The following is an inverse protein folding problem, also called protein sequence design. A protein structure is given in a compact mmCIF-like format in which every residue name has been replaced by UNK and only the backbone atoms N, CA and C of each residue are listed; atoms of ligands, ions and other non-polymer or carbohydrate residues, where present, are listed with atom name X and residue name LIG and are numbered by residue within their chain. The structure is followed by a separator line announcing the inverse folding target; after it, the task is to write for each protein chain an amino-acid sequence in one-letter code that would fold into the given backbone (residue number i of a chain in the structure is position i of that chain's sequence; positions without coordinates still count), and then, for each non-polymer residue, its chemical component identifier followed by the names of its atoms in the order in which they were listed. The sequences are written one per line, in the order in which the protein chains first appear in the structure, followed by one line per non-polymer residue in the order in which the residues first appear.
data_IF_103830679904
#
_entry.id   IF_103830679904
#
_cell.length_a   1.000
_cell.length_b   1.000
_cell.length_c   1.000
_cell.angle_alpha   90.00
_cell.angle_beta   90.00
_cell.angle_gamma   90.00
#
_symmetry.space_group_name_H-M   'P 1'
#
loop_
_entity.id
_entity.type
_entity.pdbx_description
1 polymer ?
#
# COMPACT_ATOMS: atom_id res chain seq x y z
N UNK A 1 34.49 -69.23 -11.24
CA UNK A 1 33.58 -67.88 -10.26
C UNK A 1 32.88 -69.59 -9.78
N UNK A 2 32.73 -69.11 -8.75
CA UNK A 2 32.30 -70.18 -7.30
C UNK A 2 31.04 -69.43 -6.61
N UNK A 3 30.00 -69.76 -6.14
CA UNK A 3 28.49 -68.98 -5.81
C UNK A 3 28.49 -69.26 -4.17
N UNK A 4 28.33 -68.07 -3.64
CA UNK A 4 28.52 -67.73 -2.31
C UNK A 4 27.18 -68.04 -1.67
N UNK A 5 27.54 -68.44 0.17
CA UNK A 5 26.33 -69.52 0.51
C UNK A 5 25.12 -68.04 0.44
N UNK A 6 24.14 -69.18 0.97
CA UNK A 6 22.43 -68.32 0.94
C UNK A 6 22.56 -67.84 2.19
N UNK A 7 21.71 -66.55 2.55
CA UNK A 7 21.74 -66.36 3.86
C UNK A 7 20.73 -66.65 4.63
N UNK A 8 20.61 -66.81 5.42
CA UNK A 8 19.02 -67.21 6.25
C UNK A 8 18.16 -66.15 7.04
N UNK A 9 16.58 -66.41 6.33
CA UNK A 9 15.97 -65.06 7.36
C UNK A 9 15.26 -65.60 8.44
N UNK A 10 15.72 -65.12 9.67
CA UNK A 10 14.71 -65.14 10.98
C UNK A 10 13.18 -64.89 10.86
N UNK A 11 12.79 -65.58 11.94
CA UNK A 11 11.24 -65.42 11.97
C UNK A 11 10.76 -64.20 12.54
N UNK A 12 9.50 -64.13 11.58
CA UNK A 12 8.75 -63.02 11.50
C UNK A 12 7.99 -62.99 12.97
N UNK A 13 7.55 -61.89 13.41
CA UNK A 13 6.29 -61.66 14.69
C UNK A 13 5.34 -61.45 14.12
N UNK A 14 4.16 -61.39 14.74
CA UNK A 14 2.82 -60.82 14.03
C UNK A 14 2.78 -59.96 15.13
N UNK A 15 2.37 -58.96 13.55
CA UNK A 15 1.76 -57.34 14.30
C UNK A 15 0.85 -57.36 14.64
N UNK A 16 -0.20 -56.92 15.28
CA UNK A 16 -1.57 -56.67 15.84
C UNK A 16 -2.21 -55.74 15.37
N UNK A 17 -3.42 -55.90 14.76
CA UNK A 17 -4.41 -55.13 13.96
C UNK A 17 -5.03 -54.20 15.07
N UNK A 18 -5.59 -53.01 14.19
CA UNK A 18 -6.54 -51.95 14.40
C UNK A 18 -6.74 -50.61 14.96
N UNK A 19 -6.89 -49.71 14.82
CA UNK A 19 -7.64 -48.80 15.56
C UNK A 19 -7.10 -46.97 14.33
N UNK A 20 -8.50 -47.19 13.36
CA UNK A 20 -8.21 -45.63 12.14
C UNK A 20 -9.34 -45.08 13.46
N UNK A 21 -9.05 -43.61 13.42
CA UNK A 21 -9.98 -42.61 14.25
C UNK A 21 -10.97 -42.42 13.15
N UNK A 22 -12.07 -42.79 13.48
CA UNK A 22 -13.33 -42.51 12.74
C UNK A 22 -13.83 -40.74 12.42
N UNK A 23 -14.11 -40.45 11.46
CA UNK A 23 -14.48 -39.25 11.27
C UNK A 23 -16.35 -38.34 12.02
N UNK A 24 -16.17 -37.90 12.26
CA UNK A 24 -17.74 -37.82 13.21
C UNK A 24 -18.76 -36.72 11.95
N UNK A 25 -19.70 -37.34 12.27
CA UNK A 25 -21.04 -37.14 11.34
C UNK A 25 -21.47 -35.60 11.22
N UNK A 26 -21.35 -34.78 10.06
CA UNK A 26 -21.98 -33.30 10.04
C UNK A 26 -22.72 -33.45 10.78
N UNK A 27 -22.56 -32.43 12.32
CA UNK A 27 -23.56 -31.75 12.78
C UNK A 27 -23.89 -30.50 12.45
N UNK A 28 -25.50 -30.30 12.35
CA UNK A 28 -25.98 -28.60 11.88
C UNK A 28 -25.19 -28.04 13.00
N UNK A 29 -24.82 -27.09 13.01
CA UNK A 29 -24.32 -25.51 12.94
C UNK A 29 -25.13 -24.69 13.76
N UNK A 30 -24.79 -23.92 14.68
CA UNK A 30 -25.43 -23.20 15.20
C UNK A 30 -26.10 -21.90 14.27
N UNK A 31 -27.84 -21.91 14.59
CA UNK A 31 -28.48 -21.53 13.85
C UNK A 31 -27.12 -19.71 12.98
N UNK A 32 -27.35 -19.74 12.05
CA UNK A 32 -27.00 -18.33 11.44
C UNK A 32 -27.24 -17.04 12.05
N UNK A 33 -26.55 -16.26 12.82
CA UNK A 33 -26.40 -15.00 13.42
C UNK A 33 -27.62 -13.88 12.43
N UNK A 34 -28.64 -13.41 12.28
CA UNK A 34 -29.22 -12.40 11.87
C UNK A 34 -28.59 -11.33 11.61
N UNK A 35 -27.69 -10.96 10.54
CA UNK A 35 -26.89 -9.63 10.39
C UNK A 35 -27.78 -8.90 10.58
N UNK A 36 -28.21 -7.73 11.50
CA UNK A 36 -28.40 -6.19 11.22
C UNK A 36 -27.72 -5.06 10.45
N UNK A 37 -26.71 -6.25 9.03
CA UNK A 37 -26.13 -5.57 8.38
C UNK A 37 -27.46 -4.68 6.86
N UNK A 38 -28.28 -5.03 6.94
CA UNK A 38 -29.37 -4.64 5.86
C UNK A 38 -30.33 -3.65 6.60
N UNK A 39 -30.54 -3.14 7.94
CA UNK A 39 -31.23 -2.61 8.44
C UNK A 39 -29.86 -1.27 9.14
N UNK A 40 -29.25 -1.81 9.36
CA UNK A 40 -27.31 -0.96 9.48
C UNK A 40 -27.32 0.31 8.11
N UNK A 41 -27.23 -0.82 6.85
CA UNK A 41 -27.45 0.15 5.36
C UNK A 41 -28.52 0.97 4.98
N UNK A 42 -29.65 0.30 5.80
CA UNK A 42 -30.87 0.91 5.05
C UNK A 42 -30.70 2.33 6.07
N UNK A 43 -30.38 2.26 7.85
CA UNK A 43 -30.20 3.18 8.50
C UNK A 43 -29.18 4.60 7.75
N UNK A 44 -27.96 3.85 7.27
CA UNK A 44 -27.21 4.87 6.41
C UNK A 44 -27.69 5.82 5.36
N UNK A 45 -28.17 4.81 4.48
CA UNK A 45 -28.42 5.44 3.51
C UNK A 45 -30.22 6.27 3.91
N UNK A 46 -30.27 6.01 4.28
CA UNK A 46 -31.67 6.73 5.11
C UNK A 46 -30.97 7.98 5.80
N UNK A 47 -30.28 8.20 6.57
CA UNK A 47 -29.48 8.92 7.09
C UNK A 47 -29.00 9.87 6.09
N UNK A 48 -27.73 9.29 5.41
CA UNK A 48 -27.46 10.29 4.07
C UNK A 48 -28.57 10.82 3.32
N UNK A 49 -29.91 10.42 2.96
CA UNK A 49 -31.21 10.64 2.39
C UNK A 49 -32.11 12.00 3.24
N UNK A 50 -31.66 11.87 4.40
CA UNK A 50 -32.58 12.77 5.46
C UNK A 50 -30.83 14.20 5.72
N UNK A 51 -29.79 13.98 5.68
CA UNK A 51 -29.08 14.89 5.72
C UNK A 51 -28.64 15.52 4.52
N UNK A 52 -28.42 14.53 3.25
CA UNK A 52 -28.66 15.14 2.19
C UNK A 52 -29.63 15.69 1.64
N UNK A 53 -30.95 15.48 1.56
CA UNK A 53 -32.02 15.44 1.52
C UNK A 53 -33.10 16.49 1.76
N UNK A 54 -32.79 17.03 3.27
CA UNK A 54 -33.63 17.80 4.21
C UNK A 54 -33.17 19.62 3.62
N UNK A 55 -32.41 20.11 2.55
CA UNK A 55 -32.85 21.18 1.64
C UNK A 55 -33.56 21.22 0.58
N UNK A 56 -33.76 19.92 0.02
CA UNK A 56 -34.98 19.79 -0.79
C UNK A 56 -36.52 20.02 -0.10
N UNK A 57 -36.95 19.25 0.57
CA UNK A 57 -38.19 19.33 1.54
C UNK A 57 -38.82 20.52 2.01
N UNK A 58 -37.68 21.40 2.11
CA UNK A 58 -38.69 22.52 2.74
C UNK A 58 -38.16 24.02 1.51
N UNK A 59 -37.34 23.55 0.52
CA UNK A 59 -37.84 24.59 -0.97
C UNK A 59 -38.99 24.38 -1.40
N UNK A 60 -39.67 22.89 -1.51
CA UNK A 60 -40.47 22.34 -2.13
C UNK A 60 -42.08 22.72 -1.38
N UNK A 61 -41.99 22.79 -0.55
CA UNK A 61 -43.18 23.61 0.59
C UNK A 61 -43.27 24.51 0.63
N UNK A 62 -42.67 25.62 0.31
CA UNK A 62 -42.59 27.11 0.12
C UNK A 62 -42.69 27.94 -1.25
N UNK A 63 -43.09 26.76 -1.81
CA UNK A 63 -43.01 27.00 -3.48
C UNK A 63 -44.29 26.91 -4.24
N UNK A 64 -45.56 27.28 -3.75
CA UNK A 64 -46.99 26.85 -4.29
C UNK A 64 -47.13 27.91 -4.75
N UNK A 65 -47.02 28.37 -5.91
CA UNK A 65 -48.31 28.15 -6.92
C UNK A 65 -47.66 28.93 -8.43
N UNK A 66 -48.59 27.95 -9.59
CA UNK A 66 -48.34 28.36 -10.84
C UNK A 66 -46.83 28.13 -11.66
N UNK A 67 -47.26 26.65 -12.28
CA UNK A 67 -47.08 25.85 -13.73
C UNK A 67 -45.82 26.71 -14.67
N UNK A 68 -45.17 25.86 -15.48
CA UNK A 68 -45.20 24.28 -16.10
C UNK A 68 -44.12 23.59 -16.07
N UNK A 69 -43.79 22.45 -16.57
CA UNK A 69 -43.03 21.42 -17.30
C UNK A 69 -41.61 21.91 -17.40
N UNK A 70 -40.50 21.32 -16.42
CA UNK A 70 -39.13 20.79 -16.66
C UNK A 70 -39.14 20.25 -17.86
N UNK A 71 -37.86 21.10 -18.24
CA UNK A 71 -36.55 20.88 -18.96
C UNK A 71 -35.36 20.50 -18.03
N UNK A 72 -35.62 19.30 -17.23
CA UNK A 72 -34.36 19.27 -15.96
C UNK A 72 -33.16 18.95 -17.06
N UNK A 73 -32.48 20.15 -16.92
CA UNK A 73 -30.99 19.81 -17.54
C UNK A 73 -30.24 18.47 -17.23
N UNK A 74 -29.56 17.97 -17.45
CA UNK A 74 -28.96 16.48 -17.40
C UNK A 74 -27.83 17.35 -16.37
N UNK A 75 -27.35 16.70 -15.24
CA UNK A 75 -26.50 16.77 -14.57
C UNK A 75 -25.16 17.12 -15.08
N UNK A 76 -24.49 18.34 -15.46
CA UNK A 76 -23.32 18.92 -15.93
C UNK A 76 -22.47 17.96 -14.81
N UNK A 77 -21.87 16.22 -15.03
CA UNK A 77 -20.99 16.19 -14.63
C UNK A 77 -19.74 17.70 -13.83
N UNK A 78 -19.86 17.74 -12.97
CA UNK A 78 -18.96 18.77 -12.38
C UNK A 78 -17.25 18.83 -12.58
N UNK A 79 -16.84 18.99 -13.12
CA UNK A 79 -14.80 18.77 -13.88
C UNK A 79 -14.29 18.90 -12.75
N UNK A 80 -14.12 17.26 -12.23
CA UNK A 80 -12.68 17.60 -11.13
C UNK A 80 -12.10 18.25 -11.24
N UNK A 81 -11.69 19.03 -10.34
CA UNK A 81 -10.74 20.05 -10.45
C UNK A 81 -9.75 20.00 -9.22
N UNK A 82 -8.20 19.91 -9.58
CA UNK A 82 -7.51 20.01 -8.83
C UNK A 82 -6.23 20.17 -9.01
N UNK A 83 -4.91 20.03 -8.34
CA UNK A 83 -3.41 20.30 -8.70
C UNK A 83 -3.13 19.75 -10.27
N UNK A 84 -2.21 20.31 -11.32
CA UNK A 84 -1.60 19.15 -12.50
C UNK A 84 -1.12 18.32 -11.78
N UNK A 85 -0.67 17.04 -12.48
CA UNK A 85 0.40 16.18 -12.32
C UNK A 85 1.57 16.91 -12.52
N UNK A 86 2.83 16.59 -11.76
CA UNK A 86 4.31 17.23 -11.57
C UNK A 86 4.51 16.50 -12.05
N UNK A 87 4.75 15.51 -12.33
CA UNK A 87 5.77 14.34 -12.50
C UNK A 87 4.83 13.46 -13.50
N UNK A 88 6.18 13.14 -14.94
CA UNK A 88 5.40 11.87 -15.82
C UNK A 88 6.29 10.66 -15.71
N UNK A 89 7.29 10.33 -15.43
CA UNK A 89 8.16 9.76 -14.97
C UNK A 89 9.08 9.59 -13.72
N UNK A 90 9.75 8.31 -13.10
CA UNK A 90 10.40 8.61 -12.00
C UNK A 90 12.17 8.46 -12.15
N UNK A 91 12.90 8.99 -11.54
CA UNK A 91 14.03 8.93 -11.35
C UNK A 91 14.66 7.65 -11.55
N UNK A 92 15.91 7.15 -12.39
CA UNK A 92 16.64 6.47 -12.21
C UNK A 92 17.37 5.89 -11.02
N UNK A 93 17.56 4.79 -10.64
CA UNK A 93 18.06 4.34 -9.35
C UNK A 93 19.51 4.40 -9.17
N UNK A 94 20.45 4.68 -10.38
CA UNK A 94 21.40 4.93 -10.44
C UNK A 94 22.01 6.26 -9.97
N UNK A 95 21.03 7.30 -10.42
CA UNK A 95 20.95 8.66 -9.83
C UNK A 95 20.16 8.77 -8.19
N UNK A 96 19.43 7.87 -7.94
CA UNK A 96 19.86 8.29 -6.28
C UNK A 96 20.55 7.66 -5.53
N UNK A 97 21.23 6.65 -6.42
CA UNK A 97 22.66 6.21 -5.21
C UNK A 97 23.36 7.11 -5.35
N UNK A 98 24.09 7.51 -6.69
CA UNK A 98 24.68 8.63 -6.70
C UNK A 98 24.54 9.87 -5.91
N UNK A 99 23.58 9.70 -5.01
CA UNK A 99 23.49 11.38 -3.74
C UNK A 99 23.78 10.70 -2.19
N UNK A 100 24.07 9.64 -2.13
CA UNK A 100 24.15 8.78 -0.80
C UNK A 100 25.27 7.81 -0.88
N UNK A 101 26.36 8.35 0.16
CA UNK A 101 27.77 7.67 0.42
C UNK A 101 27.55 6.39 1.17
N UNK A 102 28.55 5.08 0.42
CA UNK A 102 28.76 4.01 1.10
C UNK A 102 27.36 3.31 1.37
N UNK A 103 26.71 3.53 0.22
CA UNK A 103 25.83 2.33 -0.25
C UNK A 103 25.85 0.97 -0.96
N UNK A 104 25.45 -0.06 0.19
CA UNK A 104 25.91 -1.37 -0.77
C UNK A 104 26.03 -1.35 -2.23
N UNK A 105 26.63 -2.10 -3.51
CA UNK A 105 25.86 -2.24 -4.68
C UNK A 105 24.89 -1.96 -5.28
N UNK A 106 23.87 -1.73 -6.17
CA UNK A 106 22.82 -1.36 -6.95
C UNK A 106 22.92 -2.61 -7.46
N UNK A 107 21.50 -3.50 -7.11
CA UNK A 107 20.93 -4.62 -7.89
C UNK A 107 20.29 -4.35 -9.53
N UNK A 108 20.38 -4.78 -10.31
CA UNK A 108 19.99 -4.20 -11.76
C UNK A 108 18.48 -4.36 -11.76
N UNK A 109 18.32 -2.48 -11.91
CA UNK A 109 16.70 -2.29 -11.31
C UNK A 109 16.18 -2.89 -13.07
N UNK A 110 14.68 -3.54 -12.66
CA UNK A 110 13.45 -3.84 -13.42
C UNK A 110 13.27 -2.88 -14.59
N UNK A 111 13.64 -1.03 -13.80
CA UNK A 111 12.59 -0.23 -14.51
C UNK A 111 11.66 0.15 -14.18
N UNK A 112 10.39 1.19 -14.81
CA UNK A 112 8.80 1.48 -14.14
C UNK A 112 8.21 -0.08 -14.73
N UNK A 113 7.27 -0.45 -14.15
CA UNK A 113 6.39 -1.62 -14.48
C UNK A 113 4.61 -0.60 -14.08
N UNK A 114 3.54 -1.57 -14.42
CA UNK A 114 2.64 -1.17 -13.91
C UNK A 114 1.96 -1.57 -12.88
N UNK A 115 1.22 -1.08 -12.17
CA UNK A 115 1.05 -1.43 -10.58
C UNK A 115 -0.68 -1.21 -10.23
N UNK A 116 -1.37 -2.23 -9.68
CA UNK A 116 -2.63 -2.63 -9.84
C UNK A 116 -2.83 -1.60 -8.94
N UNK A 117 -4.44 -0.91 -8.74
CA UNK A 117 -4.88 0.06 -8.02
C UNK A 117 -6.45 -0.06 -7.96
N UNK A 118 -6.80 0.09 -6.97
CA UNK A 118 -8.71 0.37 -6.69
C UNK A 118 -8.72 1.74 -7.28
N UNK A 119 -8.31 2.61 -7.66
CA UNK A 119 -8.27 4.24 -7.76
C UNK A 119 -8.34 3.71 -9.64
N UNK A 120 -9.89 4.25 -10.03
CA UNK A 120 -10.22 4.12 -11.18
C UNK A 120 -9.93 5.38 -12.27
N UNK A 121 -9.31 6.54 -11.46
CA UNK A 121 -8.95 7.85 -11.83
C UNK A 121 -7.62 8.00 -11.89
N UNK A 122 -6.79 7.27 -11.99
CA UNK A 122 -5.23 7.61 -12.24
C UNK A 122 -4.73 5.94 -12.79
N UNK A 123 -3.51 6.58 -13.68
CA UNK A 123 -2.50 4.99 -13.59
C UNK A 123 -1.63 5.04 -12.90
N UNK A 124 -1.13 4.03 -12.83
CA UNK A 124 -0.07 3.42 -11.36
C UNK A 124 1.18 2.96 -11.82
N UNK A 125 2.11 3.64 -12.05
CA UNK A 125 3.36 2.84 -11.99
C UNK A 125 4.15 2.80 -11.21
N UNK A 126 5.13 1.40 -10.67
CA UNK A 126 5.96 1.46 -9.58
C UNK A 126 7.40 1.39 -10.21
N UNK A 127 8.36 1.37 -9.62
CA UNK A 127 9.94 1.11 -9.89
C UNK A 127 10.46 0.83 -8.21
N UNK A 128 11.16 -0.04 -8.37
CA UNK A 128 12.47 -0.54 -7.52
C UNK A 128 13.55 -0.36 -7.56
N UNK A 129 14.08 0.28 -6.36
CA UNK A 129 15.82 0.70 -6.42
C UNK A 129 16.27 -0.18 -5.06
N UNK A 130 17.07 -1.43 -5.34
CA UNK A 130 17.65 -2.11 -3.81
C UNK A 130 19.06 -1.86 -3.90
N UNK A 131 20.15 -1.30 -3.10
CA UNK A 131 21.20 -1.96 -2.36
C UNK A 131 21.69 -2.14 -1.48
N UNK A 132 22.13 -3.54 -1.82
CA UNK A 132 22.24 -4.55 -0.84
C UNK A 132 24.02 -6.04 -1.35
N UNK A 133 24.32 -6.08 -0.38
CA UNK A 133 25.24 -7.26 -0.31
C UNK A 133 24.86 -7.84 0.50
N UNK A 134 26.16 -9.12 0.74
CA UNK A 134 25.74 -10.34 2.08
C UNK A 134 26.44 -9.68 3.06
N UNK A 135 25.64 -9.87 4.26
CA UNK A 135 26.00 -9.21 5.53
C UNK A 135 25.94 -7.88 5.91
N UNK A 136 25.50 -7.12 5.18
CA UNK A 136 25.92 -6.15 5.19
C UNK A 136 24.40 -5.13 5.27
N UNK A 137 24.23 -4.24 5.71
CA UNK A 137 22.61 -2.92 5.59
C UNK A 137 22.21 -3.25 4.71
N UNK A 138 21.19 -2.91 4.24
CA UNK A 138 20.14 -3.08 2.68
C UNK A 138 19.54 -1.88 2.50
N UNK A 139 19.54 -0.73 1.88
CA UNK A 139 18.49 -0.18 1.42
C UNK A 139 17.76 -0.55 0.40
N UNK A 140 16.27 0.01 0.25
CA UNK A 140 15.31 -0.30 -0.70
C UNK A 140 14.90 1.08 -0.85
N UNK A 141 14.53 1.59 -2.38
CA UNK A 141 13.60 2.72 -2.52
C UNK A 141 12.57 1.99 -3.50
N UNK A 142 11.09 1.97 -2.96
CA UNK A 142 10.04 2.06 -3.64
C UNK A 142 9.23 3.00 -4.18
N UNK A 143 9.34 3.17 -5.29
CA UNK A 143 8.55 4.53 -5.99
C UNK A 143 6.95 4.36 -6.45
N UNK A 144 6.54 5.01 -6.35
CA UNK A 144 4.97 5.02 -7.24
C UNK A 144 4.91 6.34 -7.83
N UNK A 145 4.05 6.42 -9.09
CA UNK A 145 4.07 7.40 -9.99
C UNK A 145 2.60 7.08 -10.10
N UNK A 146 1.58 8.19 -9.60
CA UNK A 146 0.19 8.09 -9.73
C UNK A 146 -0.10 9.17 -11.13
N UNK A 147 -0.53 9.19 -12.17
CA UNK A 147 -0.86 9.72 -13.12
C UNK A 147 -2.32 10.05 -13.07
N UNK A 148 -2.81 11.03 -12.96
CA UNK A 148 -4.31 11.41 -13.27
C UNK A 148 -5.28 11.15 -14.93
N UNK A 149 -5.63 10.35 -14.73
CA UNK A 149 -6.11 9.93 -16.02
C UNK A 149 -7.17 11.19 -16.86
N UNK A 150 -7.28 12.09 -15.63
CA UNK A 150 -8.62 13.42 -16.38
C UNK A 150 -6.94 14.38 -15.69
N UNK A 151 -6.16 15.07 -16.55
CA UNK A 151 -5.68 16.25 -16.52
C UNK A 151 -6.08 17.30 -15.88
N UNK A 152 -5.39 17.85 -14.25
CA UNK A 152 -6.02 18.70 -13.53
C UNK A 152 -7.38 18.33 -12.88
N UNK A 153 -7.45 17.38 -12.69
CA UNK A 153 -8.44 16.56 -11.65
C UNK A 153 -7.76 16.87 -9.97
N UNK A 154 -6.44 16.65 -10.05
CA UNK A 154 -5.79 16.65 -9.08
C UNK A 154 -5.86 14.82 -8.52
N UNK A 155 -6.28 14.22 -9.27
CA UNK A 155 -6.07 12.53 -8.36
C UNK A 155 -5.12 11.70 -7.99
N UNK A 156 -3.98 12.24 -9.06
CA UNK A 156 -2.59 12.09 -9.14
C UNK A 156 -2.04 11.93 -7.70
N UNK A 157 -1.83 13.24 -7.28
CA UNK A 157 -1.52 14.08 -5.82
C UNK A 157 -2.14 13.58 -4.41
N UNK A 158 -3.34 13.90 -5.02
CA UNK A 158 -4.59 13.10 -4.25
C UNK A 158 -4.19 11.77 -3.73
N UNK A 159 -3.94 10.73 -4.12
CA UNK A 159 -3.58 9.63 -4.43
C UNK A 159 -2.14 9.35 -3.64
N UNK A 160 -1.31 9.90 -3.38
CA UNK A 160 0.38 9.92 -3.11
C UNK A 160 0.55 10.83 -2.01
N UNK A 161 -0.75 11.63 -1.70
CA UNK A 161 -0.43 12.48 -0.61
C UNK A 161 -1.24 11.64 0.58
N UNK A 162 -2.64 10.66 0.36
CA UNK A 162 -3.13 9.83 0.99
C UNK A 162 -2.51 8.27 1.74
N UNK A 163 -1.10 7.77 0.85
CA UNK A 163 -0.10 7.45 1.71
C UNK A 163 0.38 7.41 2.81
N UNK A 164 0.67 8.99 2.77
CA UNK A 164 1.54 9.50 4.05
C UNK A 164 0.29 9.95 4.73
N UNK A 165 -0.80 10.07 4.81
CA UNK A 165 -2.26 10.64 6.09
C UNK A 165 -2.44 9.11 6.19
N UNK A 166 -2.04 7.90 6.29
CA UNK A 166 -2.47 6.68 6.45
C UNK A 166 -0.95 6.39 6.95
N UNK A 167 -0.25 6.46 6.73
CA UNK A 167 1.09 6.36 7.82
C UNK A 167 1.15 6.92 8.88
N UNK A 168 0.96 8.39 8.53
CA UNK A 168 0.38 9.00 9.82
C UNK A 168 -0.83 8.72 11.09
N UNK A 169 -1.54 8.38 10.46
CA UNK A 169 -3.05 7.59 11.19
C UNK A 169 -2.65 6.27 12.28
N UNK A 170 -1.63 5.73 11.21
CA UNK A 170 -0.76 4.28 11.71
C UNK A 170 0.27 4.40 12.71
N UNK A 171 0.03 5.56 13.47
CA UNK A 171 1.38 6.26 14.19
C UNK A 171 2.36 6.64 13.85
N UNK A 172 2.65 7.24 12.50
CA UNK A 172 4.04 7.09 11.91
C UNK A 172 4.32 8.76 12.77
N UNK A 173 5.77 9.34 12.83
CA UNK A 173 6.25 10.44 12.92
C UNK A 173 6.27 11.31 12.02
N UNK A 174 5.75 12.32 11.70
CA UNK A 174 6.15 13.57 10.55
C UNK A 174 7.93 13.52 10.61
N UNK A 175 7.92 14.51 9.57
CA UNK A 175 9.51 14.42 9.83
C UNK A 175 9.68 16.13 9.10
N UNK A 176 9.39 16.80 9.84
CA UNK A 176 9.75 18.30 9.31
C UNK A 176 10.31 19.13 8.34
N UNK A 177 11.33 18.67 8.12
CA UNK A 177 12.08 18.90 7.14
C UNK A 177 12.87 17.85 5.90
N UNK A 178 12.43 18.02 4.83
CA UNK A 178 12.43 17.21 3.60
C UNK A 178 12.89 17.81 2.63
N UNK A 179 13.84 17.45 1.47
CA UNK A 179 14.58 17.89 0.05
C UNK A 179 13.39 18.95 -0.29
N UNK A 180 12.89 17.98 -1.38
CA UNK A 180 11.97 18.32 -2.19
C UNK A 180 10.54 17.79 -1.68
N UNK A 181 10.50 17.29 -1.10
CA UNK A 181 8.88 16.84 -0.62
C UNK A 181 8.07 17.40 -0.10
N UNK A 182 7.17 17.06 -0.59
CA UNK A 182 5.82 17.69 0.28
C UNK A 182 5.85 17.52 1.57
N UNK A 183 5.52 16.54 2.30
CA UNK A 183 5.63 15.54 3.12
C UNK A 183 6.00 14.02 3.23
N UNK A 184 6.55 14.15 4.46
CA UNK A 184 7.01 12.58 4.93
C UNK A 184 7.05 11.98 6.39
N UNK A 185 6.93 11.10 6.83
CA UNK A 185 6.88 10.38 8.06
C UNK A 185 7.84 9.43 7.93
N UNK A 186 8.33 9.30 9.61
CA UNK A 186 8.94 8.06 10.01
C UNK A 186 7.60 6.80 10.05
N UNK A 187 7.66 6.15 9.18
CA UNK A 187 6.82 5.24 9.08
C UNK A 187 6.45 4.20 10.63
N UNK A 188 5.46 4.08 11.40
CA UNK A 188 5.88 2.84 11.68
C UNK A 188 5.55 1.58 11.82
N UNK A 189 6.29 0.74 12.36
CA UNK A 189 6.82 -0.34 12.21
C UNK A 189 6.69 -1.45 12.98
N UNK A 190 6.45 -2.75 13.23
CA UNK A 190 6.44 -3.38 14.15
C UNK A 190 7.69 -4.84 14.42
N UNK A 191 8.42 -4.11 13.31
CA UNK A 191 10.10 -5.16 13.13
C UNK A 191 10.94 -3.61 13.83
N UNK A 192 11.53 -4.23 14.57
CA UNK A 192 13.09 -4.18 14.80
C UNK A 192 14.00 -3.89 14.27
N UNK A 193 14.36 -4.78 13.33
CA UNK A 193 15.20 -4.95 12.17
C UNK A 193 15.42 -3.96 11.10
N UNK A 194 14.51 -3.23 11.19
CA UNK A 194 14.74 -2.21 10.11
C UNK A 194 13.28 -0.65 10.26
N UNK A 195 13.68 0.14 9.44
CA UNK A 195 13.10 1.63 9.45
C UNK A 195 12.40 1.84 8.44
N UNK A 196 11.15 2.43 7.97
CA UNK A 196 11.23 3.31 7.17
C UNK A 196 10.48 4.71 6.99
N UNK A 197 10.79 5.66 5.73
CA UNK A 197 9.87 6.63 5.73
C UNK A 197 9.11 6.32 4.58
N UNK A 198 8.23 7.03 4.72
CA UNK A 198 7.20 7.69 3.43
C UNK A 198 7.60 8.62 3.21
N UNK A 199 7.05 9.06 1.59
CA UNK A 199 7.50 10.52 1.49
C UNK A 199 6.36 10.83 -0.06
N UNK A 200 5.91 11.92 -0.31
CA UNK A 200 5.24 12.35 -1.26
C UNK A 200 5.56 13.70 -1.99
N UNK A 201 5.56 13.73 -2.84
CA UNK A 201 6.26 14.81 -3.82
C UNK A 201 5.41 14.99 -5.21
N UNK A 202 4.27 16.13 -5.25
CA UNK A 202 3.31 16.21 -6.09
C UNK A 202 2.63 14.76 -6.44
N UNK A 203 2.71 14.32 -7.86
CA UNK A 203 2.11 12.91 -8.05
C UNK A 203 2.86 11.83 -7.74
N UNK A 204 4.34 11.41 -7.03
CA UNK A 204 4.70 10.81 -6.84
C UNK A 204 5.10 10.31 -5.00
N UNK A 205 4.81 9.06 -5.12
CA UNK A 205 5.33 8.46 -3.75
C UNK A 205 6.47 7.65 -3.38
N UNK A 206 6.82 7.82 -2.40
CA UNK A 206 7.92 7.19 -1.97
C UNK A 206 8.18 6.40 -0.68
N UNK A 207 8.59 5.20 -0.59
CA UNK A 207 8.69 4.12 0.43
C UNK A 207 10.11 3.49 0.37
N UNK A 208 10.91 4.28 1.64
CA UNK A 208 12.33 4.02 1.67
C UNK A 208 12.72 3.43 3.22
N UNK A 209 12.90 1.80 2.59
CA UNK A 209 13.16 1.23 3.40
C UNK A 209 14.68 1.00 3.84
N UNK A 210 15.42 1.00 5.34
CA UNK A 210 16.71 0.70 5.29
C UNK A 210 16.73 -0.88 6.72
N UNK A 211 17.36 -1.51 6.02
CA UNK A 211 17.43 -3.18 6.90
C UNK A 211 18.93 -3.33 7.29
N UNK A 212 18.87 -4.17 8.33
CA UNK A 212 20.35 -4.21 9.24
C UNK A 212 21.01 -5.34 8.22
N UNK A 213 22.41 -5.85 8.59
CA UNK A 213 22.88 -6.79 8.18
C UNK A 213 22.58 -8.03 8.30
N UNK A 214 21.42 -8.62 9.79
CA UNK A 214 20.55 -9.62 9.64
C UNK A 214 19.26 -8.86 9.88
N UNK A 215 18.28 -9.16 9.08
CA UNK A 215 16.86 -9.14 8.99
C UNK A 215 16.18 -9.63 9.93
N UNK A 216 17.03 -10.41 10.97
CA UNK A 216 16.07 -11.24 11.98
C UNK A 216 16.77 -9.94 13.34
N UNK A 217 17.29 -9.81 13.17
CA UNK A 217 18.58 -8.99 14.42
C UNK A 217 17.37 -7.51 14.41
N UNK A 218 18.12 -6.94 15.88
CA UNK A 218 17.71 -5.74 15.90
C UNK A 218 18.84 -4.49 15.92
N UNK A 219 18.33 -3.63 14.99
CA UNK A 219 19.53 -2.63 14.41
C UNK A 219 18.89 -1.16 15.43
N UNK A 220 20.31 -0.95 15.79
CA UNK A 220 19.99 0.94 16.26
C UNK A 220 19.09 1.74 15.63
N UNK A 221 18.10 1.66 15.74
CA UNK A 221 17.16 2.67 15.27
C UNK A 221 17.14 4.36 15.06
N UNK A 222 18.32 5.07 15.76
CA UNK A 222 18.50 5.73 15.56
C UNK A 222 19.51 6.06 14.30
N UNK A 223 20.43 5.14 14.13
CA UNK A 223 21.26 5.08 12.89
C UNK A 223 20.53 4.81 11.94
N UNK A 224 19.53 4.05 11.85
CA UNK A 224 18.78 3.28 10.97
C UNK A 224 17.87 4.52 10.02
N UNK A 225 17.05 5.10 11.22
CA UNK A 225 16.54 6.57 10.75
C UNK A 225 17.02 7.32 10.28
N UNK A 226 18.24 7.50 10.21
CA UNK A 226 19.51 8.23 9.56
C UNK A 226 20.07 8.23 8.32
N UNK A 227 20.14 6.41 8.15
CA UNK A 227 20.64 6.34 6.77
C UNK A 227 19.74 6.19 6.04
N UNK A 228 18.21 6.15 6.39
CA UNK A 228 16.86 5.81 5.70
C UNK A 228 16.58 7.46 5.11
N UNK A 229 16.88 8.48 6.10
CA UNK A 229 16.72 10.33 5.84
C UNK A 229 17.90 10.56 4.93
N UNK A 230 19.02 9.97 4.62
CA UNK A 230 19.97 9.93 3.36
C UNK A 230 19.35 9.76 2.38
N UNK A 231 18.70 7.95 2.08
CA UNK A 231 18.38 7.91 1.00
C UNK A 231 17.16 8.56 0.46
N UNK A 232 15.64 9.03 1.59
CA UNK A 232 14.71 9.83 1.13
C UNK A 232 14.88 11.36 0.81
N UNK A 233 16.45 11.39 1.03
CA UNK A 233 16.57 12.99 0.50
C UNK A 233 17.12 13.02 -1.39
N UNK A 234 17.71 12.01 -0.85
CA UNK A 234 18.46 11.80 -2.26
C UNK A 234 17.21 11.48 -3.08
N UNK A 235 16.44 10.84 -2.74
CA UNK A 235 15.32 10.06 -3.58
C UNK A 235 14.33 11.16 -4.16
N UNK A 236 14.04 12.08 -3.46
CA UNK A 236 13.50 13.40 -3.09
C UNK A 236 14.04 14.76 -4.15
N UNK A 237 15.16 14.69 -3.87
CA UNK A 237 16.14 15.69 -5.01
C UNK A 237 16.16 14.87 -6.52
N UNK A 238 16.39 13.53 -6.46
CA UNK A 238 16.42 13.03 -8.15
C UNK A 238 15.01 13.00 -8.72
N UNK A 239 14.13 13.43 -8.37
CA UNK A 239 12.51 12.99 -8.50
C UNK A 239 12.31 14.85 -9.50
N UNK A 240 11.64 14.52 -10.82
CA UNK A 240 12.06 15.50 -11.56
C UNK A 240 13.32 16.49 -12.26
N UNK A 241 14.38 15.68 -12.10
CA UNK A 241 15.76 15.90 -12.53
C UNK A 241 15.81 15.43 -14.05
#
# INVERSE_FOLDING_TARGET
MQPGPPYQQGPQQPYPPQGYPGYPPPGYGPPPKKSNTGLIVGLVIGAVVVLGGGGVGAFLLLSGDSGPSSSAGAPTSSKKTGPPDKYSTMPACQKIGSGVRNLPPLEPPKGEEPASTSNNDITYTRSFCTWREPNAPSAMVGMYLSKSKEPGSGAGEGWAKASIENAVNDGGVLIPTMAKATKAVYAKLDSSSQCQIKFYQGNVEAEVVVTGPDPSGTVNQTVCKENALKVAKATSEAIGQ
#
